data_IF_126366076483
#
_entry.id   IF_126366076483
#
_cell.length_a   1.000
_cell.length_b   1.000
_cell.length_c   1.000
_cell.angle_alpha   90.00
_cell.angle_beta   90.00
_cell.angle_gamma   90.00
#
_symmetry.space_group_name_H-M   'P 1'
#
loop_
_entity.id
_entity.type
_entity.pdbx_description
1 polymer ?
#
# COMPACT_ATOMS: atom_id res chain seq x y z
N UNK A 1 15.71 -3.38 43.24
CA UNK A 1 13.90 -3.91 43.46
C UNK A 1 14.15 -5.22 43.14
N UNK A 2 13.43 -6.16 43.76
CA UNK A 2 13.62 -7.44 43.35
C UNK A 2 11.88 -7.86 43.05
N UNK A 3 11.33 -8.88 42.46
CA UNK A 3 10.34 -8.84 42.14
C UNK A 3 9.08 -8.99 43.08
N UNK A 4 9.76 -9.46 44.32
CA UNK A 4 8.75 -9.65 45.23
C UNK A 4 8.51 -8.00 46.06
N UNK A 5 9.16 -7.57 46.12
CA UNK A 5 9.15 -6.03 46.78
C UNK A 5 8.16 -5.26 45.91
N UNK A 6 8.11 -5.20 44.27
CA UNK A 6 7.40 -4.96 43.09
C UNK A 6 5.59 -5.19 43.21
N UNK A 7 5.76 -6.42 43.81
CA UNK A 7 4.04 -6.80 43.67
C UNK A 7 3.60 -6.80 45.25
N UNK A 8 4.26 -6.13 46.59
CA UNK A 8 4.05 -6.04 47.91
C UNK A 8 3.54 -4.51 47.94
N UNK A 9 4.43 -3.72 46.95
CA UNK A 9 4.03 -2.76 47.05
C UNK A 9 3.27 -2.01 45.79
N UNK A 10 2.58 -3.11 44.85
CA UNK A 10 1.59 -2.97 43.95
C UNK A 10 -0.17 -3.16 44.77
N UNK A 11 0.30 -4.11 45.62
CA UNK A 11 -0.50 -4.76 46.52
C UNK A 11 -1.13 -3.47 47.36
N UNK A 12 -0.19 -2.80 48.00
CA UNK A 12 -0.69 -2.01 49.14
C UNK A 12 -0.80 -0.59 48.65
N UNK A 13 -1.00 -0.13 47.05
CA UNK A 13 -1.36 0.62 46.56
C UNK A 13 -2.66 0.35 45.79
N UNK A 14 -3.08 -0.70 46.14
CA UNK A 14 -4.60 -1.89 45.08
C UNK A 14 -4.83 -0.90 43.92
N UNK A 15 -3.31 -1.46 43.24
CA UNK A 15 -2.82 -1.23 41.57
C UNK A 15 -3.27 -2.72 41.22
N UNK A 16 -5.26 -2.26 40.59
CA UNK A 16 -6.09 -3.42 40.08
C UNK A 16 -5.47 -3.04 37.78
N UNK A 17 -4.34 -3.70 38.24
CA UNK A 17 -4.15 -4.42 36.71
C UNK A 17 -4.87 -5.97 36.72
N UNK A 18 -6.02 -5.01 36.54
CA UNK A 18 -7.17 -6.02 35.16
C UNK A 18 -6.88 -6.78 34.39
N UNK A 19 -6.98 -7.71 34.10
CA UNK A 19 -7.24 -8.64 32.82
C UNK A 19 -6.29 -7.87 32.46
N UNK A 20 -4.93 -8.14 31.36
CA UNK A 20 -4.87 -7.45 29.85
C UNK A 20 -5.65 -8.42 29.48
N UNK A 21 -6.97 -8.05 29.08
CA UNK A 21 -8.04 -8.15 28.40
C UNK A 21 -7.63 -7.27 27.08
N UNK A 22 -7.26 -7.94 26.26
CA UNK A 22 -7.06 -7.40 24.73
C UNK A 22 -7.74 -5.99 24.59
N UNK A 23 -6.87 -5.29 25.33
CA UNK A 23 -7.06 -3.81 24.93
C UNK A 23 -6.09 -3.57 23.72
N UNK A 24 -6.27 -4.35 22.68
CA UNK A 24 -6.28 -3.69 21.21
C UNK A 24 -7.59 -2.97 21.46
N UNK A 25 -7.26 -1.79 21.35
CA UNK A 25 -8.30 -0.80 21.20
C UNK A 25 -8.71 -1.04 19.58
N UNK A 26 -9.77 -1.90 19.16
CA UNK A 26 -9.66 -1.55 18.13
C UNK A 26 -9.80 -0.36 17.22
N UNK A 27 -8.27 -0.08 16.99
CA UNK A 27 -8.47 1.14 15.58
C UNK A 27 -9.00 0.70 14.94
N UNK A 28 -10.07 1.94 14.80
CA UNK A 28 -11.08 1.46 13.51
C UNK A 28 -10.41 0.70 12.35
N UNK A 29 -10.36 -0.68 12.48
CA UNK A 29 -9.55 -1.19 10.85
C UNK A 29 -10.12 0.06 9.61
N UNK A 30 -8.94 0.31 9.41
CA UNK A 30 -9.37 1.45 8.08
C UNK A 30 -10.49 0.79 7.71
N UNK A 31 -12.13 1.50 6.94
CA UNK A 31 -12.67 0.92 6.45
C UNK A 31 -11.71 0.84 4.67
N UNK A 32 -11.91 -0.39 4.52
CA UNK A 32 -11.07 -0.46 2.69
C UNK A 32 -11.51 0.86 1.90
N UNK A 33 -13.50 1.06 2.16
CA UNK A 33 -13.75 2.07 1.21
C UNK A 33 -12.28 3.39 1.66
N UNK A 34 -12.58 3.73 2.37
CA UNK A 34 -11.83 4.78 2.89
C UNK A 34 -10.63 4.94 2.85
N UNK A 35 -9.88 3.88 2.17
CA UNK A 35 -8.20 3.91 1.76
C UNK A 35 -8.55 4.00 0.52
N UNK A 36 -9.16 3.20 -0.70
CA UNK A 36 -9.07 3.35 -1.90
C UNK A 36 -9.78 4.74 -2.56
N UNK A 37 -9.25 6.05 -2.01
CA UNK A 37 -9.31 7.18 -2.64
C UNK A 37 -8.39 6.92 -3.71
N UNK A 38 -9.00 7.86 -4.85
CA UNK A 38 -8.94 8.18 -5.92
C UNK A 38 -7.07 9.08 -6.48
N UNK A 39 -6.80 9.94 -5.54
CA UNK A 39 -5.52 10.62 -5.29
C UNK A 39 -4.12 9.41 -4.89
N UNK A 40 -4.68 8.65 -4.27
CA UNK A 40 -3.52 7.93 -3.70
C UNK A 40 -3.52 6.31 -4.46
N UNK A 41 -4.52 6.25 -5.18
CA UNK A 41 -4.12 4.96 -6.47
C UNK A 41 -3.50 5.64 -7.30
N UNK A 42 -4.07 6.68 -7.75
CA UNK A 42 -3.33 6.99 -8.46
C UNK A 42 -1.57 7.35 -8.70
N UNK A 43 -1.51 7.83 -7.52
CA UNK A 43 -0.12 7.68 -7.06
C UNK A 43 0.65 6.29 -7.17
N UNK A 44 -0.16 5.32 -6.29
CA UNK A 44 0.35 4.17 -6.81
C UNK A 44 0.62 3.61 -8.63
N UNK A 45 -0.31 4.21 -9.17
CA UNK A 45 -0.30 3.72 -10.68
C UNK A 45 1.03 4.37 -11.39
N UNK A 46 1.33 5.42 -10.66
CA UNK A 46 2.13 6.83 -11.40
C UNK A 46 3.39 5.96 -10.89
N UNK A 47 3.69 5.86 -9.64
CA UNK A 47 4.87 5.01 -9.20
C UNK A 47 5.48 3.86 -9.91
N UNK A 48 4.15 2.54 -10.06
CA UNK A 48 4.30 1.09 -10.75
C UNK A 48 4.94 2.01 -12.78
N UNK A 49 4.45 3.03 -13.38
CA UNK A 49 4.28 3.30 -14.96
C UNK A 49 5.32 3.91 -14.75
N UNK A 50 6.18 4.53 -13.55
CA UNK A 50 7.47 4.83 -14.00
C UNK A 50 8.82 3.94 -13.78
N UNK A 51 8.41 2.88 -13.32
CA UNK A 51 9.40 2.25 -13.18
C UNK A 51 9.78 0.95 -14.30
N UNK A 52 11.06 0.55 -14.06
CA UNK A 52 11.44 -0.02 -15.19
C UNK A 52 10.87 -1.18 -15.63
N UNK A 53 9.66 -2.00 -14.58
CA UNK A 53 8.97 -3.38 -14.91
C UNK A 53 7.67 -2.68 -15.16
N UNK A 54 6.81 -2.52 -15.84
CA UNK A 54 5.46 -1.80 -16.34
C UNK A 54 4.65 -2.42 -16.15
N UNK A 55 3.49 -2.24 -15.39
CA UNK A 55 2.28 -2.81 -14.86
C UNK A 55 1.35 -3.03 -16.05
N UNK A 56 1.00 -4.30 -16.23
CA UNK A 56 -0.46 -4.47 -17.23
C UNK A 56 -1.67 -3.64 -17.20
N UNK A 57 -2.37 -3.66 -17.50
CA UNK A 57 -3.85 -3.02 -17.43
C UNK A 57 -4.53 -4.35 -16.93
N UNK A 58 -4.53 -5.33 -17.14
CA UNK A 58 -5.72 -6.82 -17.17
C UNK A 58 -5.41 -7.00 -15.33
N UNK A 59 -4.00 -6.77 -14.98
CA UNK A 59 -3.65 -7.19 -13.40
C UNK A 59 -3.60 -6.07 -12.24
N UNK A 60 -3.96 -5.16 -12.99
CA UNK A 60 -3.36 -3.56 -12.79
C UNK A 60 -3.99 -3.66 -10.96
N UNK A 61 -5.35 -3.75 -10.93
CA UNK A 61 -6.04 -4.12 -9.55
C UNK A 61 -5.40 -4.90 -8.82
N UNK A 62 -5.18 -6.27 -9.05
CA UNK A 62 -4.21 -6.96 -7.91
C UNK A 62 -3.07 -6.58 -7.66
N UNK A 63 -2.09 -5.72 -8.49
CA UNK A 63 -0.51 -5.21 -8.54
C UNK A 63 -0.53 -4.55 -7.57
N UNK A 64 -1.82 -3.24 -7.77
CA UNK A 64 -1.80 -2.03 -6.88
C UNK A 64 -2.52 -2.88 -5.33
N UNK A 65 -3.09 -3.93 -5.36
CA UNK A 65 -3.78 -3.77 -3.84
C UNK A 65 -2.65 -4.94 -3.12
N UNK A 66 -2.05 -5.72 -3.95
CA UNK A 66 -0.62 -6.35 -3.15
C UNK A 66 0.25 -5.29 -2.90
N UNK A 67 0.06 -4.34 -4.09
CA UNK A 67 1.33 -3.19 -3.45
C UNK A 67 1.26 -2.64 -2.21
N UNK A 68 -0.30 -2.21 -2.26
CA UNK A 68 -0.79 -1.43 -1.09
C UNK A 68 -0.53 -2.64 0.58
N UNK A 69 -1.14 -3.57 0.25
CA UNK A 69 -1.21 -4.65 1.60
C UNK A 69 0.43 -4.29 2.14
N UNK A 70 1.49 -4.58 0.84
CA UNK A 70 2.92 -4.91 1.71
C UNK A 70 3.29 -3.51 2.13
N UNK A 71 2.62 -2.47 1.98
CA UNK A 71 3.21 -1.06 2.01
C UNK A 71 2.47 -0.55 3.40
N UNK A 72 1.23 -1.13 3.45
CA UNK A 72 0.45 -0.40 4.64
C UNK A 72 0.28 -1.21 5.83
N UNK A 73 0.86 -0.88 7.03
CA UNK A 73 0.42 -2.09 8.18
C UNK A 73 -0.88 -2.13 8.57
N UNK A 74 -2.08 -1.36 8.03
CA UNK A 74 -3.34 -1.48 8.26
C UNK A 74 -3.60 -2.80 8.17
N UNK A 75 -3.10 -2.90 6.76
CA UNK A 75 -3.48 -4.14 6.28
C UNK A 75 -3.22 -5.05 6.73
N UNK A 76 -2.26 -5.63 6.74
CA UNK A 76 -1.72 -6.84 7.46
C UNK A 76 -2.64 -7.63 8.53
N UNK A 77 -3.52 -8.30 7.92
CA UNK A 77 -4.61 -9.30 8.70
C UNK A 77 -6.02 -8.85 8.07
N UNK A 78 -6.45 -7.84 7.38
CA UNK A 78 -7.28 -7.71 6.78
C UNK A 78 -8.14 -9.65 6.65
N UNK A 79 -9.21 -9.58 6.81
CA UNK A 79 -9.56 -10.53 6.36
C UNK A 79 -10.09 -10.79 4.69
N UNK A 80 -9.75 -9.99 4.17
CA UNK A 80 -10.34 -9.62 3.09
C UNK A 80 -9.11 -9.24 2.30
N UNK A 81 -8.54 -10.29 1.42
CA UNK A 81 -7.59 -10.29 0.74
C UNK A 81 -7.69 -9.16 -0.73
N UNK A 82 -7.18 -7.75 -0.13
CA UNK A 82 -7.79 -6.09 -0.97
C UNK A 82 -7.15 -6.69 -2.50
N UNK A 83 -6.31 -7.17 -2.91
CA UNK A 83 -5.61 -7.28 -4.53
C UNK A 83 -7.31 -8.19 -4.79
N UNK A 84 -8.14 -8.71 -3.91
CA UNK A 84 -9.61 -9.33 -4.52
C UNK A 84 -10.70 -8.52 -4.88
N UNK A 85 -10.59 -7.17 -3.82
CA UNK A 85 -11.58 -6.53 -3.82
C UNK A 85 -12.23 -6.25 -5.08
N UNK A 86 -13.57 -6.57 -5.64
CA UNK A 86 -14.00 -5.78 -6.25
C UNK A 86 -14.14 -4.09 -6.67
N UNK A 87 -14.17 -3.58 -5.67
CA UNK A 87 -14.23 -2.11 -5.00
C UNK A 87 -12.68 -1.35 -5.31
N UNK A 88 -11.69 -2.03 -4.94
CA UNK A 88 -10.66 -1.60 -5.39
C UNK A 88 -10.32 -1.49 -6.88
N UNK A 89 -10.60 -2.76 -7.27
CA UNK A 89 -10.38 -3.08 -8.71
C UNK A 89 -10.98 -1.67 -9.61
N UNK A 90 -12.30 -1.96 -9.41
CA UNK A 90 -13.35 -0.55 -10.05
C UNK A 90 -12.49 0.84 -9.84
N UNK A 91 -12.33 1.26 -8.68
CA UNK A 91 -11.48 2.91 -7.98
C UNK A 91 -10.22 2.73 -8.77
N UNK A 92 -9.27 1.41 -8.68
CA UNK A 92 -8.37 1.69 -9.22
C UNK A 92 -8.40 1.75 -10.98
N UNK A 93 -9.62 1.07 -11.73
CA UNK A 93 -9.89 1.48 -12.87
C UNK A 93 -10.37 3.19 -13.22
N UNK A 94 -10.79 3.24 -12.55
CA UNK A 94 -10.93 5.34 -12.52
C UNK A 94 -9.64 6.05 -12.35
N UNK A 95 -9.13 5.43 -11.41
CA UNK A 95 -7.87 6.04 -11.31
C UNK A 95 -6.80 6.21 -12.36
N UNK A 96 -7.02 5.00 -13.37
CA UNK A 96 -6.41 4.91 -14.11
C UNK A 96 -6.56 6.03 -15.46
N UNK A 97 -7.88 5.90 -15.41
CA UNK A 97 -8.51 6.53 -16.35
C UNK A 97 -8.57 8.39 -16.83
N UNK A 98 -8.19 8.47 -15.08
CA UNK A 98 -8.19 9.78 -14.41
C UNK A 98 -6.57 10.52 -14.88
N UNK A 99 -5.80 9.30 -14.65
CA UNK A 99 -4.71 9.79 -15.29
C UNK A 99 -4.29 10.05 -17.01
N UNK A 100 -4.68 8.96 -17.18
CA UNK A 100 -4.59 8.88 -18.97
C UNK A 100 -5.55 10.02 -19.37
N UNK A 101 -6.23 10.89 -18.96
CA UNK A 101 -7.37 12.09 -19.60
C UNK A 101 -6.61 12.87 -19.04
N UNK A 102 -5.55 12.95 -17.81
CA UNK A 102 -4.77 14.13 -17.23
C UNK A 102 -3.64 14.05 -18.07
N UNK A 103 -3.04 13.14 -19.24
CA UNK A 103 -1.90 12.90 -19.85
C UNK A 103 -0.65 12.52 -18.82
N UNK A 104 -0.99 11.84 -17.83
CA UNK A 104 0.39 11.56 -16.61
C UNK A 104 0.62 10.05 -17.18
N UNK A 105 -0.06 9.55 -17.59
CA UNK A 105 0.29 8.03 -18.24
C UNK A 105 -0.36 7.65 -20.02
N UNK A 106 0.00 6.24 -20.45
CA UNK A 106 -0.18 6.16 -21.19
C UNK A 106 -0.39 4.67 -21.58
N UNK A 107 -1.64 4.11 -21.96
CA UNK A 107 -1.97 2.61 -22.06
C UNK A 107 -1.53 1.97 -23.42
N UNK A 108 -0.66 1.64 -23.50
CA UNK A 108 0.12 0.83 -24.95
C UNK A 108 -1.52 -0.21 -25.34
N UNK A 109 -1.93 0.47 -26.28
CA UNK A 109 -3.13 -0.54 -26.76
C UNK A 109 -2.88 -2.22 -27.61
N UNK A 110 -1.54 -2.46 -27.63
CA UNK A 110 -1.43 -3.35 -28.65
C UNK A 110 -0.66 -4.25 -27.43
N UNK A 111 0.49 -3.91 -26.29
CA UNK A 111 0.90 -4.88 -25.23
C UNK A 111 0.38 -4.41 -23.68
N UNK A 112 -0.75 -3.40 -23.82
CA UNK A 112 -1.41 -3.37 -22.21
C UNK A 112 -0.81 -2.82 -20.96
N UNK A 113 0.97 -2.31 -21.90
CA UNK A 113 1.39 -1.88 -20.86
C UNK A 113 1.12 -0.54 -20.62
N UNK A 114 1.25 0.27 -19.19
CA UNK A 114 0.92 1.48 -19.06
C UNK A 114 2.08 1.90 -18.43
N UNK A 115 2.33 3.05 -19.10
CA UNK A 115 4.00 3.65 -19.17
C UNK A 115 3.73 5.21 -18.46
N UNK A 116 4.43 6.40 -17.61
CA UNK A 116 4.73 7.18 -17.23
C UNK A 116 5.20 8.47 -18.91
N UNK A 117 4.02 9.63 -18.56
CA UNK A 117 4.73 10.56 -20.09
C UNK A 117 5.69 11.43 -18.39
N UNK A 118 6.19 12.58 -19.68
CA UNK A 118 7.39 13.18 -18.81
C UNK A 118 6.42 14.12 -17.96
N UNK A 119 5.42 14.64 -17.94
CA UNK A 119 4.38 15.18 -17.18
C UNK A 119 4.23 14.17 -16.03
N UNK A 120 3.58 13.23 -16.07
CA UNK A 120 3.38 12.27 -14.92
C UNK A 120 4.65 11.83 -14.28
N UNK A 121 5.97 11.73 -15.09
CA UNK A 121 7.14 11.51 -14.07
C UNK A 121 7.40 12.60 -13.07
N UNK A 122 7.66 13.98 -14.02
CA UNK A 122 7.69 14.59 -12.88
C UNK A 122 6.85 15.55 -11.75
N UNK A 123 5.15 15.05 -12.27
CA UNK A 123 4.46 15.03 -11.00
C UNK A 123 4.94 14.27 -10.30
N UNK A 124 5.17 12.89 -10.10
CA UNK A 124 5.79 11.80 -9.22
C UNK A 124 6.94 12.37 -8.54
N UNK A 125 7.45 12.91 -9.19
CA UNK A 125 9.23 13.31 -8.87
C UNK A 125 8.88 14.43 -7.41
N UNK A 126 7.61 15.73 -7.73
CA UNK A 126 7.07 16.12 -6.61
C UNK A 126 6.69 15.57 -5.55
N UNK A 127 5.99 14.54 -5.77
CA UNK A 127 5.21 14.03 -4.23
C UNK A 127 6.41 12.75 -3.71
N UNK A 128 7.77 12.83 -4.39
CA UNK A 128 8.46 11.69 -3.83
C UNK A 128 9.60 12.30 -3.27
N UNK A 129 9.79 13.54 -3.90
CA UNK A 129 10.94 14.36 -3.07
C UNK A 129 10.82 14.79 -1.89
N UNK A 130 9.96 15.18 -1.42
CA UNK A 130 9.37 15.57 0.25
C UNK A 130 9.89 14.39 1.31
N UNK A 131 9.84 14.92 2.33
CA UNK A 131 9.81 14.28 3.81
C UNK A 131 8.58 13.46 4.61
N UNK A 132 7.12 14.28 4.22
CA UNK A 132 5.83 14.19 4.10
C UNK A 132 5.48 12.69 4.34
N UNK A 133 4.31 12.34 5.23
CA UNK A 133 4.00 10.90 5.16
C UNK A 133 3.94 10.03 3.57
N UNK A 134 3.32 10.94 2.85
CA UNK A 134 3.32 10.58 1.44
C UNK A 134 4.36 10.21 0.86
N UNK A 135 5.82 10.57 0.56
CA UNK A 135 6.54 10.65 -0.06
C UNK A 135 7.50 9.52 0.52
N UNK A 136 7.66 9.60 1.46
CA UNK A 136 7.83 8.11 2.76
C UNK A 136 7.20 7.16 2.48
N UNK A 137 5.79 7.23 2.00
CA UNK A 137 5.00 5.39 2.02
C UNK A 137 5.27 5.24 0.44
N UNK A 138 5.52 6.23 -0.42
CA UNK A 138 5.80 6.17 -2.27
C UNK A 138 7.10 5.64 -2.22
N UNK A 139 8.35 6.00 -1.34
CA UNK A 139 9.68 5.48 -1.37
C UNK A 139 9.65 3.85 -1.07
N UNK A 140 8.64 3.98 0.22
CA UNK A 140 8.63 2.20 0.59
C UNK A 140 7.82 1.23 -0.82
N UNK A 141 6.77 1.96 -0.98
CA UNK A 141 5.93 0.98 -2.03
C UNK A 141 6.96 0.78 -3.06
N UNK A 142 7.68 1.97 -3.70
CA UNK A 142 8.34 1.41 -4.98
C UNK A 142 9.40 0.42 -4.72
N UNK A 143 10.09 0.27 -3.18
CA UNK A 143 11.02 -0.59 -3.08
C UNK A 143 9.99 -2.04 -3.20
N UNK A 144 8.92 -2.04 -2.44
CA UNK A 144 8.43 -3.27 -2.27
C UNK A 144 7.40 -3.85 -3.71
N UNK A 145 7.45 -2.93 -4.62
CA UNK A 145 6.74 -3.13 -5.86
C UNK A 145 8.28 -3.98 -6.63
N UNK A 146 9.15 -3.39 -6.80
CA UNK A 146 10.86 -3.78 -6.96
C UNK A 146 10.83 -5.46 -6.63
N UNK A 147 10.74 -5.60 -5.32
CA UNK A 147 11.17 -6.90 -4.33
C UNK A 147 9.79 -7.86 -5.07
N UNK A 148 8.59 -7.37 -5.48
CA UNK A 148 7.57 -8.31 -5.69
C UNK A 148 7.79 -8.66 -7.36
N UNK A 149 8.54 -8.11 -8.18
CA UNK A 149 9.01 -8.26 -9.35
C UNK A 149 9.80 -9.35 -9.54
N UNK A 150 11.14 -9.30 -8.56
CA UNK A 150 11.93 -10.28 -8.30
C UNK A 150 11.20 -11.37 -8.17
N UNK A 151 10.62 -11.53 -6.73
CA UNK A 151 9.66 -12.77 -6.61
C UNK A 151 9.03 -13.48 -7.90
N UNK A 152 8.79 -12.32 -8.76
CA UNK A 152 8.16 -13.32 -10.07
C UNK A 152 8.98 -13.40 -10.67
N UNK A 153 10.30 -13.24 -10.83
CA UNK A 153 11.26 -13.83 -11.50
C UNK A 153 12.14 -14.96 -11.27
N UNK A 154 12.52 -14.84 -9.80
CA UNK A 154 12.79 -15.78 -9.57
C UNK A 154 12.29 -17.50 -9.62
N UNK A 155 10.37 -16.92 -9.76
CA UNK A 155 9.37 -18.34 -9.01
C UNK A 155 9.47 -18.66 -10.98
N UNK A 156 9.61 -17.89 -12.34
CA UNK A 156 9.74 -18.08 -13.28
C UNK A 156 10.64 -19.53 -13.71
N UNK A 157 12.04 -18.78 -12.96
CA UNK A 157 12.85 -19.66 -13.40
C UNK A 157 13.21 -21.04 -12.88
N UNK A 158 12.43 -21.37 -11.66
CA UNK A 158 12.29 -22.55 -10.66
C UNK A 158 11.48 -23.30 -10.93
N UNK A 159 10.73 -22.69 -12.28
CA UNK A 159 10.13 -23.63 -12.54
C UNK A 159 10.28 -23.94 -14.37
#
# INVERSE_FOLDING_TARGET
MNIEEFWESAKQNKLSLGPMGEGAADSPLLSNEALFHLPLLAMFILMMAKGRKKPRIDELGQTVGECIERTLAGFKGSSQHIGWSGNLRVRTVNALAFLELADLVHVNQNTKFISTTQKGTSLYALASEGEGNLAITLKHAERLYGDMNRETQIRLKVL
#
